data_IF_051180013769
#
_entry.id   IF_051180013769
#
_cell.length_a   1.000
_cell.length_b   1.000
_cell.length_c   1.000
_cell.angle_alpha   90.00
_cell.angle_beta   90.00
_cell.angle_gamma   90.00
#
_symmetry.space_group_name_H-M   'P 1'
#
loop_
_entity.id
_entity.type
_entity.pdbx_description
1 polymer ?
#
# COMPACT_ATOMS: atom_id res chain seq x y z
N UNK A 1 0.38 12.26 10.30
CA UNK A 1 0.64 11.07 10.57
C UNK A 1 -0.13 9.97 11.02
N UNK A 2 -1.04 9.48 10.22
CA UNK A 2 -1.84 8.58 11.13
C UNK A 2 -1.08 6.85 11.31
N UNK A 3 -1.46 6.07 12.42
CA UNK A 3 -0.62 4.63 12.59
C UNK A 3 -2.20 3.98 12.85
N UNK A 4 -1.88 2.94 12.45
CA UNK A 4 -3.11 2.06 12.77
C UNK A 4 -2.28 0.76 13.28
N UNK A 5 -2.49 0.29 14.27
CA UNK A 5 -2.05 -1.05 15.30
C UNK A 5 -3.35 -2.20 15.29
N UNK A 6 -2.58 -3.45 14.70
CA UNK A 6 -4.19 -4.97 14.86
C UNK A 6 -5.37 -4.30 14.15
N UNK A 7 -5.58 -3.83 13.39
CA UNK A 7 -5.93 -3.33 11.81
C UNK A 7 -6.56 -4.68 11.00
N UNK A 8 -7.63 -4.39 10.68
CA UNK A 8 -8.05 -5.32 9.04
C UNK A 8 -7.83 -4.32 8.14
N UNK A 9 -7.87 -4.49 6.86
CA UNK A 9 -7.35 -3.84 5.45
C UNK A 9 -8.88 -2.85 4.99
N UNK A 10 -9.98 -3.18 5.71
CA UNK A 10 -10.77 -2.53 5.08
C UNK A 10 -11.06 -1.11 6.42
N UNK A 11 -10.51 -1.86 7.47
CA UNK A 11 -10.37 -0.23 8.12
C UNK A 11 -9.61 0.70 7.96
N UNK A 12 -8.59 0.42 7.01
CA UNK A 12 -7.54 1.17 6.31
C UNK A 12 -8.37 1.75 5.09
N UNK A 13 -8.75 1.00 4.19
CA UNK A 13 -9.77 1.67 3.11
C UNK A 13 -10.60 2.63 4.09
N UNK A 14 -11.29 2.57 4.75
CA UNK A 14 -12.90 3.82 5.53
C UNK A 14 -11.94 4.92 5.56
N UNK A 15 -10.80 4.80 6.56
CA UNK A 15 -10.02 5.90 6.74
C UNK A 15 -9.10 6.80 5.31
N UNK A 16 -9.34 6.34 4.27
CA UNK A 16 -8.76 6.97 2.89
C UNK A 16 -9.67 7.89 2.17
N UNK A 17 -9.23 8.76 2.07
CA UNK A 17 -10.27 9.94 2.09
C UNK A 17 -10.30 10.21 0.01
N UNK A 18 -11.16 10.10 -0.15
CA UNK A 18 -12.21 9.91 -1.79
C UNK A 18 -11.23 10.66 -2.73
N UNK A 19 -10.71 11.82 -2.27
CA UNK A 19 -10.01 13.01 -3.32
C UNK A 19 -8.87 13.39 -2.85
N UNK A 20 -7.97 12.91 -2.17
CA UNK A 20 -6.58 13.03 -1.94
C UNK A 20 -5.86 11.98 -1.40
N UNK A 21 -4.31 11.96 -2.58
CA UNK A 21 -3.45 11.10 -2.43
C UNK A 21 -2.93 10.78 -1.18
N UNK A 22 -2.75 9.54 -0.45
CA UNK A 22 -1.86 8.98 0.46
C UNK A 22 -0.79 7.64 0.33
N UNK A 23 0.22 8.42 0.15
CA UNK A 23 1.34 7.40 0.74
C UNK A 23 0.94 6.01 2.31
N UNK A 24 1.14 4.67 1.49
CA UNK A 24 0.43 4.06 2.49
C UNK A 24 1.49 3.48 2.72
N UNK A 25 2.00 2.88 4.00
CA UNK A 25 3.07 1.39 4.42
C UNK A 25 2.73 0.57 5.36
N UNK A 26 2.54 -0.77 4.75
CA UNK A 26 1.55 -1.54 5.35
C UNK A 26 2.77 -2.85 5.41
N UNK A 27 2.43 -3.02 6.70
CA UNK A 27 2.98 -4.32 7.18
C UNK A 27 1.74 -5.55 7.28
N UNK A 28 2.23 -6.72 6.87
CA UNK A 28 0.54 -7.29 7.31
C UNK A 28 1.50 -8.87 7.28
N UNK A 29 0.37 -10.07 7.42
CA UNK A 29 1.13 -11.28 7.69
C UNK A 29 1.04 -12.12 5.97
N UNK A 30 1.94 -12.70 6.01
CA UNK A 30 2.03 -13.52 4.72
C UNK A 30 2.01 -14.60 5.20
N UNK A 31 1.90 -15.88 4.36
CA UNK A 31 1.80 -16.74 5.19
C UNK A 31 2.64 -17.60 3.86
N UNK A 32 3.68 -18.68 3.65
CA UNK A 32 4.52 -19.12 2.54
C UNK A 32 4.01 -20.60 2.52
N UNK A 33 4.43 -20.90 1.44
CA UNK A 33 4.02 -22.20 0.88
C UNK A 33 4.99 -23.35 1.95
N UNK A 34 6.14 -23.10 2.19
CA UNK A 34 7.12 -23.98 2.75
C UNK A 34 6.37 -23.90 4.43
N UNK A 35 5.37 -23.00 4.78
CA UNK A 35 4.92 -23.29 6.43
C UNK A 35 5.36 -21.73 6.77
N UNK A 36 6.44 -21.11 6.65
CA UNK A 36 6.66 -20.26 7.36
C UNK A 36 5.68 -18.96 7.02
N UNK A 37 5.65 -18.13 8.32
CA UNK A 37 5.30 -17.15 8.56
C UNK A 37 5.95 -15.53 8.04
N UNK A 38 5.91 -14.42 7.32
CA UNK A 38 6.71 -13.15 7.31
C UNK A 38 5.60 -12.19 7.24
N UNK A 39 6.32 -11.01 7.50
CA UNK A 39 5.61 -9.75 7.88
C UNK A 39 6.21 -8.74 6.69
N UNK A 40 5.90 -9.67 5.78
CA UNK A 40 6.41 -8.16 4.70
C UNK A 40 5.91 -6.55 5.08
N UNK A 41 6.50 -5.52 4.13
CA UNK A 41 6.61 -4.05 4.17
C UNK A 41 6.11 -3.87 2.88
N UNK A 42 4.67 -3.39 2.65
CA UNK A 42 4.37 -2.96 1.60
C UNK A 42 3.95 -1.40 1.23
N UNK A 43 4.19 -0.51 0.37
CA UNK A 43 4.08 0.49 0.06
C UNK A 43 3.34 0.78 -1.07
N UNK A 44 1.94 1.38 -1.06
CA UNK A 44 1.08 1.71 -1.24
C UNK A 44 0.83 3.28 -2.00
N UNK A 45 0.83 3.53 -2.87
CA UNK A 45 0.21 5.17 -3.38
C UNK A 45 -1.13 4.67 -4.25
N UNK A 46 -1.91 5.47 -3.03
CA UNK A 46 -3.58 5.44 -3.23
C UNK A 46 -3.70 7.13 -3.93
N UNK A 47 -4.36 7.08 -5.14
CA UNK A 47 -4.40 8.38 -6.18
C UNK A 47 -5.83 7.87 -6.79
N UNK A 48 -6.66 8.45 -5.93
CA UNK A 48 -8.38 8.64 -6.43
C UNK A 48 -8.56 9.38 -7.87
N UNK A 49 -7.75 10.43 -7.67
CA UNK A 49 -8.14 11.50 -8.54
C UNK A 49 -7.19 11.88 -9.66
N UNK A 50 -7.49 12.53 -11.00
CA UNK A 50 -6.59 12.32 -11.90
C UNK A 50 -5.20 13.50 -12.03
N UNK A 51 -4.85 13.53 -10.70
CA UNK A 51 -4.17 14.57 -10.04
C UNK A 51 -2.37 13.47 -10.26
N UNK A 52 -2.34 12.34 -11.11
CA UNK A 52 -1.44 11.80 -11.32
C UNK A 52 0.16 12.68 -11.15
N UNK A 53 -0.08 13.23 -12.22
CA UNK A 53 1.06 14.23 -12.78
C UNK A 53 1.76 14.79 -11.34
N UNK A 54 1.06 15.41 -11.00
CA UNK A 54 1.38 16.55 -9.76
C UNK A 54 2.41 15.50 -8.62
N UNK A 55 1.79 14.25 -8.65
CA UNK A 55 2.80 13.25 -7.60
C UNK A 55 3.20 12.24 -8.49
N UNK A 56 3.30 11.98 -9.62
CA UNK A 56 4.23 11.08 -10.54
C UNK A 56 5.96 11.39 -10.19
N UNK A 57 6.49 12.67 -9.77
CA UNK A 57 7.84 13.16 -9.59
C UNK A 57 8.15 12.51 -7.82
N UNK A 58 7.27 13.20 -6.86
CA UNK A 58 7.19 12.49 -5.42
C UNK A 58 7.41 10.95 -5.68
N UNK A 59 6.56 10.32 -5.92
CA UNK A 59 6.61 8.65 -6.24
C UNK A 59 8.01 8.08 -6.49
N UNK A 60 8.48 8.50 -7.55
CA UNK A 60 9.83 7.70 -7.50
C UNK A 60 11.19 8.05 -6.78
N UNK A 61 10.78 9.37 -6.42
CA UNK A 61 12.07 10.05 -5.83
C UNK A 61 11.52 9.01 -3.96
N UNK A 62 10.35 9.06 -3.80
CA UNK A 62 10.51 8.13 -2.33
C UNK A 62 10.90 6.11 -2.75
N UNK A 63 10.22 6.10 -3.77
CA UNK A 63 10.74 4.48 -4.23
C UNK A 63 12.12 4.22 -3.67
N UNK A 64 12.70 5.22 -4.99
CA UNK A 64 14.13 5.44 -4.62
C UNK A 64 15.27 5.07 -3.48
N UNK A 65 14.51 6.27 -2.52
CA UNK A 65 15.17 6.85 -1.73
C UNK A 65 15.14 5.65 -0.38
N UNK A 66 13.74 5.19 -0.41
CA UNK A 66 13.45 3.84 0.66
C UNK A 66 13.59 2.31 -0.31
N UNK A 67 14.75 2.40 -1.25
CA UNK A 67 14.78 0.79 -1.59
C UNK A 67 13.59 -0.20 -1.03
N UNK A 68 12.38 0.48 -1.35
CA UNK A 68 11.18 -0.23 -1.38
C UNK A 68 10.88 -1.26 -2.73
N UNK A 69 11.03 -2.57 -1.73
CA UNK A 69 11.22 -3.44 -3.43
C UNK A 69 9.58 -3.81 -3.46
N UNK A 70 8.78 -3.61 -2.75
CA UNK A 70 7.34 -4.29 -2.72
C UNK A 70 6.71 -3.08 -3.10
N UNK A 71 6.60 -2.01 -3.66
CA UNK A 71 5.70 -1.15 -4.08
C UNK A 71 4.54 -1.13 -5.56
N UNK A 72 3.33 -0.64 -4.92
CA UNK A 72 2.45 -0.48 -5.99
C UNK A 72 1.32 0.73 -6.01
N UNK A 73 0.61 1.25 -7.33
CA UNK A 73 -0.46 1.99 -7.15
C UNK A 73 -1.59 1.52 -7.29
N UNK A 74 -2.66 2.37 -6.41
CA UNK A 74 -4.02 2.01 -6.61
C UNK A 74 -5.19 2.84 -6.77
N UNK A 75 -6.18 3.14 -7.81
CA UNK A 75 -6.86 3.96 -7.67
C UNK A 75 -8.39 4.00 -6.92
N UNK A 76 -8.91 2.75 -6.67
CA UNK A 76 -9.65 2.88 -5.48
C UNK A 76 -9.34 2.32 -4.07
N UNK A 77 -9.80 2.82 -3.13
CA UNK A 77 -9.70 2.22 -1.88
C UNK A 77 -9.96 0.75 -1.75
N UNK A 78 -11.17 0.07 -2.72
CA UNK A 78 -11.60 -1.42 -2.63
C UNK A 78 -10.60 -2.07 -3.62
N UNK A 79 -9.62 -1.54 -4.41
CA UNK A 79 -8.61 -2.35 -4.88
C UNK A 79 -7.56 -2.75 -3.63
N UNK A 80 -7.29 -2.05 -2.62
CA UNK A 80 -6.93 -2.34 -1.29
C UNK A 80 -7.21 -3.75 -0.68
N UNK A 81 -6.55 -4.71 -1.19
CA UNK A 81 -7.38 -6.00 -0.46
C UNK A 81 -5.94 -7.30 -0.11
N UNK A 82 -6.52 -7.82 1.01
CA UNK A 82 -5.42 -9.19 1.09
C UNK A 82 -4.86 -9.80 -0.11
N UNK A 83 -5.59 -9.98 -0.91
CA UNK A 83 -5.34 -11.21 -2.01
C UNK A 83 -4.49 -10.06 -2.94
N UNK A 84 -4.90 -8.41 -3.21
CA UNK A 84 -3.86 -7.81 -4.06
C UNK A 84 -2.32 -8.13 -3.16
N UNK A 85 -2.29 -7.59 -1.75
CA UNK A 85 -1.24 -7.63 -0.92
C UNK A 85 -0.05 -8.89 -1.50
N UNK A 86 -1.58 -10.10 -1.25
CA UNK A 86 -0.10 -11.73 -1.63
C UNK A 86 0.00 -11.59 -3.21
N UNK A 87 -0.84 -10.52 -3.86
CA UNK A 87 -0.37 -10.95 -5.19
C UNK A 87 1.77 -9.99 -5.59
N UNK A 88 1.58 -9.54 -4.80
CA UNK A 88 2.86 -8.69 -4.42
C UNK A 88 4.01 -9.41 -4.22
N UNK A 89 3.83 -10.61 -3.19
CA UNK A 89 4.98 -11.29 -2.72
C UNK A 89 5.37 -12.52 -3.76
N UNK A 90 4.58 -12.66 -4.27
CA UNK A 90 5.38 -14.06 -5.40
C UNK A 90 6.87 -13.13 -6.28
#
# INVERSE_FOLDING_TARGET
>A
MSTFQDCTIEEICDELPSQQPRFILISFEYNHTDGRVSLPLCFVFYTPDDLQMLYAGSRNHFVSECELTKNFEIRDAEELTQELLNSKMA
#
